data_IF_502153721669
#
_entry.id   IF_502153721669
#
_cell.length_a   1.000
_cell.length_b   1.000
_cell.length_c   1.000
_cell.angle_alpha   90.00
_cell.angle_beta   90.00
_cell.angle_gamma   90.00
#
_symmetry.space_group_name_H-M   'P 1'
#
loop_
_entity.id
_entity.type
_entity.pdbx_description
1 polymer ?
#
# COMPACT_ATOMS: atom_id res chain seq x y z
N UNK A 1 -32.69 16.37 -37.29
CA UNK A 1 -31.09 15.94 -37.68
C UNK A 1 -29.79 16.73 -36.58
N UNK A 2 -29.96 18.09 -36.74
CA UNK A 2 -28.71 18.68 -35.79
C UNK A 2 -28.73 18.15 -34.21
N UNK A 3 -29.98 18.44 -33.84
CA UNK A 3 -30.22 18.59 -32.33
C UNK A 3 -29.82 16.88 -31.64
N UNK A 4 -30.12 15.51 -32.58
CA UNK A 4 -29.66 14.87 -32.37
C UNK A 4 -28.31 14.18 -32.51
N UNK A 5 -27.86 14.66 -33.51
CA UNK A 5 -25.87 14.85 -33.74
C UNK A 5 -25.07 15.26 -32.73
N UNK A 6 -26.10 17.04 -31.88
CA UNK A 6 -25.67 17.45 -30.34
C UNK A 6 -25.53 16.46 -29.63
N UNK A 7 -26.53 16.11 -29.57
CA UNK A 7 -26.84 14.62 -28.75
C UNK A 7 -25.71 13.87 -28.49
N UNK A 8 -25.51 12.98 -29.42
CA UNK A 8 -24.88 11.46 -29.77
C UNK A 8 -23.62 12.33 -29.30
N UNK A 9 -22.98 13.55 -29.26
CA UNK A 9 -21.63 14.37 -29.60
C UNK A 9 -21.44 14.85 -27.92
N UNK A 10 -22.54 15.15 -27.06
CA UNK A 10 -22.25 15.10 -25.82
C UNK A 10 -22.37 13.99 -25.29
N UNK A 11 -23.51 12.99 -25.38
CA UNK A 11 -23.14 11.35 -24.66
C UNK A 11 -21.43 10.59 -24.90
N UNK A 12 -20.82 10.83 -26.34
CA UNK A 12 -20.14 10.32 -26.48
C UNK A 12 -18.80 11.10 -25.94
N UNK A 13 -18.89 12.38 -25.64
CA UNK A 13 -17.69 13.04 -24.87
C UNK A 13 -17.72 12.77 -23.46
N UNK A 14 -19.05 12.93 -22.72
CA UNK A 14 -19.06 12.41 -21.11
C UNK A 14 -19.16 11.04 -20.47
N UNK A 15 -19.15 9.65 -21.58
CA UNK A 15 -19.15 8.39 -21.37
C UNK A 15 -18.04 8.38 -20.71
N UNK A 16 -16.59 8.55 -21.48
CA UNK A 16 -14.77 7.94 -20.75
C UNK A 16 -14.99 9.25 -19.44
N UNK A 17 -15.67 9.88 -18.66
CA UNK A 17 -15.56 10.50 -17.59
C UNK A 17 -16.05 9.53 -16.38
N UNK A 18 -17.13 9.35 -16.87
CA UNK A 18 -17.64 7.90 -16.04
C UNK A 18 -17.06 6.77 -15.92
N UNK A 19 -16.45 5.97 -16.21
CA UNK A 19 -15.35 4.93 -16.64
C UNK A 19 -14.34 5.32 -15.35
N UNK A 20 -13.32 6.50 -15.71
CA UNK A 20 -12.23 6.78 -14.88
C UNK A 20 -12.66 7.07 -13.50
N UNK A 21 -13.61 7.55 -13.18
CA UNK A 21 -14.31 7.94 -11.47
C UNK A 21 -14.68 6.50 -11.24
N UNK A 22 -14.92 5.30 -12.04
CA UNK A 22 -15.02 3.61 -10.95
C UNK A 22 -14.03 3.47 -10.95
N UNK A 23 -13.09 3.17 -11.72
CA UNK A 23 -11.95 2.39 -12.19
C UNK A 23 -10.97 3.06 -11.09
N UNK A 24 -11.00 4.34 -10.87
CA UNK A 24 -10.09 5.47 -9.41
C UNK A 24 -10.63 4.79 -8.17
N UNK A 25 -12.23 4.86 -8.16
CA UNK A 25 -12.74 4.19 -6.99
C UNK A 25 -12.40 2.78 -6.29
N UNK A 26 -12.51 2.12 -7.63
CA UNK A 26 -12.17 0.82 -7.05
C UNK A 26 -10.12 0.23 -6.94
N UNK A 27 -9.57 1.36 -7.32
CA UNK A 27 -8.10 1.25 -6.90
C UNK A 27 -7.69 1.91 -6.28
N UNK A 28 -8.28 2.76 -5.37
CA UNK A 28 -8.18 3.44 -4.00
C UNK A 28 -8.98 2.62 -3.21
N UNK A 29 -9.91 1.48 -3.00
CA UNK A 29 -10.22 0.45 -2.25
C UNK A 29 -8.81 -0.94 -2.19
N UNK A 30 -8.88 -1.02 -3.68
CA UNK A 30 -7.68 -2.07 -3.61
C UNK A 30 -5.96 -1.67 -3.17
N UNK A 31 -5.76 -0.36 -3.39
CA UNK A 31 -4.68 0.10 -2.49
C UNK A 31 -4.74 0.30 -1.41
N UNK A 32 -5.77 0.57 -0.04
CA UNK A 32 -6.43 0.75 0.95
C UNK A 32 -5.95 -0.97 1.31
N UNK A 33 -6.40 -2.04 0.84
CA UNK A 33 -6.64 -3.12 1.31
C UNK A 33 -4.87 -3.57 1.34
N UNK A 34 -4.48 -3.61 0.57
CA UNK A 34 -3.28 -3.75 0.67
C UNK A 34 -2.23 -3.10 1.74
N UNK A 35 -2.61 -1.97 1.62
CA UNK A 35 -1.86 -1.02 2.98
C UNK A 35 -2.36 -1.51 3.91
N UNK A 36 -3.45 -2.32 4.52
CA UNK A 36 -4.18 -2.76 5.88
C UNK A 36 -3.38 -4.40 5.71
N UNK A 37 -2.94 -4.73 4.46
CA UNK A 37 -2.41 -6.13 4.84
C UNK A 37 -1.01 -5.75 5.37
N UNK A 38 -0.20 -5.22 5.00
CA UNK A 38 1.15 -4.71 5.06
C UNK A 38 1.25 -4.50 6.51
N UNK A 39 0.26 -3.48 6.94
CA UNK A 39 0.50 -3.13 8.22
C UNK A 39 0.11 -4.67 9.53
N UNK A 40 -0.65 -5.34 9.29
CA UNK A 40 -1.00 -6.29 9.55
C UNK A 40 -0.11 -7.51 9.67
N UNK A 41 0.58 -7.82 8.75
CA UNK A 41 1.89 -8.62 8.39
C UNK A 41 3.01 -8.39 8.89
N UNK A 42 3.24 -6.98 9.27
CA UNK A 42 4.24 -6.32 9.81
C UNK A 42 3.78 -6.16 11.76
N UNK A 43 3.14 -6.32 12.05
CA UNK A 43 2.38 -6.60 13.37
C UNK A 43 2.65 -8.06 13.98
N UNK A 44 2.30 -9.00 13.19
CA UNK A 44 3.00 -10.46 13.27
C UNK A 44 3.91 -11.08 13.33
N UNK A 45 4.94 -9.84 12.62
CA UNK A 45 6.13 -10.14 11.95
C UNK A 45 6.27 -11.50 11.81
N UNK A 46 5.56 -11.48 10.10
CA UNK A 46 5.37 -12.04 9.14
C UNK A 46 5.91 -11.72 7.75
N UNK A 47 7.15 -12.42 8.05
CA UNK A 47 7.89 -12.34 6.71
C UNK A 47 7.31 -13.12 5.46
N UNK A 48 6.47 -14.27 5.51
CA UNK A 48 5.87 -14.86 4.40
C UNK A 48 4.59 -13.43 3.47
N UNK A 49 3.98 -13.25 4.58
CA UNK A 49 2.73 -12.64 4.27
C UNK A 49 3.58 -11.03 3.79
N UNK A 50 4.79 -10.29 4.22
CA UNK A 50 4.89 -9.16 4.09
C UNK A 50 5.60 -9.42 2.07
N UNK A 51 6.33 -10.38 2.33
CA UNK A 51 7.02 -10.85 0.89
C UNK A 51 5.72 -11.54 -0.15
N UNK A 52 4.50 -11.67 -0.47
CA UNK A 52 3.52 -11.70 -0.96
C UNK A 52 2.66 -10.61 -1.32
N UNK A 53 3.41 -9.17 -0.69
CA UNK A 53 2.94 -8.29 -0.98
C UNK A 53 3.68 -7.58 -2.29
N UNK A 54 5.23 -7.53 -2.41
CA UNK A 54 6.02 -7.20 -3.18
C UNK A 54 6.74 -7.90 -4.39
N UNK A 55 6.56 -7.08 -5.68
CA UNK A 55 7.14 -7.78 -6.42
C UNK A 55 8.87 -8.18 -6.75
N UNK A 56 8.91 -8.83 -7.30
CA UNK A 56 10.50 -9.50 -7.17
C UNK A 56 11.44 -8.86 -7.01
N UNK A 57 11.21 -7.57 -7.63
CA UNK A 57 12.41 -6.47 -8.17
C UNK A 57 11.98 -5.34 -7.17
N UNK A 58 11.26 -5.24 -6.15
CA UNK A 58 10.93 -4.51 -5.08
C UNK A 58 11.92 -3.54 -4.50
N UNK A 59 11.77 -2.40 -4.60
CA UNK A 59 13.40 -1.34 -3.87
C UNK A 59 12.21 -0.69 -2.63
N UNK A 60 12.95 -0.40 -1.67
CA UNK A 60 12.50 0.55 -0.86
C UNK A 60 13.60 1.16 -0.36
N UNK A 61 13.03 2.98 0.26
CA UNK A 61 14.02 3.48 0.50
C UNK A 61 12.55 3.46 2.03
N UNK A 62 13.65 4.03 3.43
CA UNK A 62 13.22 3.83 4.62
C UNK A 62 13.73 5.27 5.15
N UNK A 63 12.97 5.82 6.05
CA UNK A 63 13.87 7.00 6.77
C UNK A 63 15.30 7.17 7.35
N UNK A 64 15.81 6.11 7.51
CA UNK A 64 17.32 6.51 8.16
C UNK A 64 18.34 6.44 6.54
N UNK A 65 17.25 6.09 4.96
CA UNK A 65 18.30 6.95 4.09
C UNK A 65 18.77 5.53 3.64
N UNK A 66 18.45 4.57 4.26
CA UNK A 66 18.96 3.01 3.39
C UNK A 66 18.02 2.51 2.80
N UNK A 67 18.71 2.27 1.35
CA UNK A 67 17.69 1.51 0.41
C UNK A 67 17.91 0.17 0.29
N UNK A 68 16.97 -0.71 0.19
CA UNK A 68 16.69 -1.71 0.35
C UNK A 68 16.66 -1.86 -1.16
N UNK A 69 17.52 -3.01 -1.54
CA UNK A 69 17.33 -3.43 -3.06
C UNK A 69 16.56 -5.25 -3.17
N UNK A 70 15.76 -4.84 -4.09
CA UNK A 70 14.85 -6.06 -4.33
C UNK A 70 14.64 -7.33 -2.84
N UNK A 71 13.63 -7.33 -3.52
CA UNK A 71 11.96 -8.10 -2.12
C UNK A 71 12.38 -8.78 -1.33
N UNK A 72 13.86 -9.44 -0.98
CA UNK A 72 14.18 -10.27 0.35
C UNK A 72 14.65 -9.27 1.15
N UNK A 73 15.64 -8.03 0.56
CA UNK A 73 16.42 -7.03 1.07
C UNK A 73 15.09 -6.24 2.31
N UNK A 74 14.03 -6.37 1.11
CA UNK A 74 12.72 -5.06 2.26
C UNK A 74 11.80 -6.06 2.83
N UNK A 75 11.84 -7.22 2.90
CA UNK A 75 11.21 -8.39 3.59
C UNK A 75 12.35 -8.39 5.12
N UNK A 76 13.46 -8.76 4.62
CA UNK A 76 14.63 -9.09 5.88
C UNK A 76 14.56 -7.04 6.70
N UNK A 77 14.69 -6.44 5.71
CA UNK A 77 14.42 -5.23 6.55
C UNK A 77 13.49 -4.47 7.30
N UNK A 78 12.37 -5.35 6.59
CA UNK A 78 10.94 -4.86 7.42
C UNK A 78 10.60 -5.77 8.57
N UNK A 79 11.22 -6.78 8.65
CA UNK A 79 11.09 -7.73 10.61
C UNK A 79 12.14 -7.34 11.06
N UNK A 80 13.06 -7.24 10.68
CA UNK A 80 14.26 -6.07 11.58
C UNK A 80 13.81 -4.34 12.32
N UNK A 81 13.32 -3.95 11.07
CA UNK A 81 12.05 -2.99 11.64
C UNK A 81 11.19 -2.75 12.58
N UNK A 82 10.40 -3.87 12.27
CA UNK A 82 8.91 -4.45 13.19
C UNK A 82 9.21 -4.92 14.85
N UNK A 83 10.91 -5.87 14.54
CA UNK A 83 11.17 -5.99 15.92
C UNK A 83 11.54 -5.13 16.93
N UNK A 84 12.62 -4.12 16.18
CA UNK A 84 12.72 -3.25 17.12
C UNK A 84 11.58 -2.18 17.53
N UNK A 85 10.50 -1.69 16.88
CA UNK A 85 9.64 -1.03 17.18
C UNK A 85 8.82 -1.80 18.48
N UNK A 86 8.51 -3.12 18.60
CA UNK A 86 7.77 -3.89 19.33
C UNK A 86 9.21 -3.81 20.61
N UNK A 87 10.08 -4.27 20.53
CA UNK A 87 11.05 -3.99 21.40
C UNK A 87 11.26 -2.93 22.39
N UNK A 88 10.67 -1.44 21.23
CA UNK A 88 11.12 -0.10 21.88
C UNK A 88 9.51 0.13 22.36
N UNK A 89 8.57 -0.55 22.50
CA UNK A 89 7.13 -0.21 23.09
C UNK A 89 7.45 -1.36 24.05
N UNK A 90 7.51 -2.10 24.09
CA UNK A 90 7.74 -3.06 25.52
C UNK A 90 8.69 -2.22 26.60
N UNK A 91 10.00 -1.86 25.77
CA UNK A 91 10.83 -0.85 27.01
C UNK A 91 10.45 0.39 27.59
N UNK A 92 9.41 0.96 26.86
CA UNK A 92 8.47 2.15 27.60
C UNK A 92 7.45 1.75 28.52
N UNK A 93 7.12 0.56 28.29
CA UNK A 93 6.30 0.29 29.07
C UNK A 93 6.39 -0.73 30.56
N UNK A 94 7.62 -1.14 30.78
CA UNK A 94 8.71 -1.50 31.54
C UNK A 94 9.34 -0.13 32.17
N UNK A 95 8.93 0.88 31.96
CA UNK A 95 9.41 2.24 32.55
C UNK A 95 8.16 2.88 33.58
N UNK A 96 6.68 2.50 33.53
CA UNK A 96 5.74 2.87 33.84
C UNK A 96 5.25 1.48 34.75
N UNK A 97 5.80 1.52 35.81
CA UNK A 97 5.59 0.30 36.89
C UNK A 97 3.81 0.42 37.30
N UNK A 98 3.19 0.02 36.94
CA UNK A 98 1.82 -0.50 36.71
C UNK A 98 1.61 -1.51 38.24
#
# INVERSE_FOLDING_TARGET
MHVQLIILFCVLSVAPWFSQQKAQMSDEAAIREIVSKYVDARERIDPKAVEELFTSDADQLVSSGEWRKGREAVVRGTMASSRSTEASAASLLSQFDF
#
